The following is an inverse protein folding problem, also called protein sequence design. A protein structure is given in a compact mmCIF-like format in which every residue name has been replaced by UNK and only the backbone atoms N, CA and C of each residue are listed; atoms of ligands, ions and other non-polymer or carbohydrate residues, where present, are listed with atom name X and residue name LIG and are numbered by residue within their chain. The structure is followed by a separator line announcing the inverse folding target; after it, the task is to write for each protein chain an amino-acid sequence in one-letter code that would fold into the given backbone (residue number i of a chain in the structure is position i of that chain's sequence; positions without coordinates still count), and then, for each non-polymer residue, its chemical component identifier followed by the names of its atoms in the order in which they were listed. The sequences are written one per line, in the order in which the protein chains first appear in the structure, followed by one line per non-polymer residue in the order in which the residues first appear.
data_IF_867767247826
#
_entry.id   IF_867767247826
#
_cell.length_a   1.000
_cell.length_b   1.000
_cell.length_c   1.000
_cell.angle_alpha   90.00
_cell.angle_beta   90.00
_cell.angle_gamma   90.00
#
_symmetry.space_group_name_H-M   'P 1'
#
loop_
_entity.id
_entity.type
_entity.pdbx_description
1 polymer ?
#
# COMPACT_ATOMS: atom_id res chain seq x y z
N UNK A 1 -0.86 -4.38 -8.76
CA UNK A 1 -1.76 -3.45 -8.07
C UNK A 1 -1.56 -3.84 -6.66
N UNK A 2 -1.70 -2.95 -5.73
CA UNK A 2 -1.53 -2.94 -4.00
C UNK A 2 -2.44 -4.32 -3.97
N UNK A 3 -1.74 -5.16 -3.13
CA UNK A 3 -2.65 -6.36 -2.62
C UNK A 3 -3.14 -6.94 -3.27
N UNK A 4 -2.45 -7.52 -4.41
CA UNK A 4 -2.48 -8.76 -5.44
C UNK A 4 -2.57 -9.92 -5.07
N UNK A 5 -2.99 -10.58 -5.24
CA UNK A 5 -3.16 -11.63 -4.78
C UNK A 5 -3.66 -12.52 -3.28
N UNK A 6 -3.79 -11.41 -2.46
CA UNK A 6 -4.53 -11.42 -1.32
C UNK A 6 -5.95 -11.45 -1.58
N UNK A 7 -6.81 -12.24 -0.42
CA UNK A 7 -7.87 -12.22 -0.37
C UNK A 7 -8.57 -11.32 1.21
N UNK A 8 -9.35 -10.32 0.79
CA UNK A 8 -9.85 -9.53 1.75
C UNK A 8 -11.19 -9.98 1.84
N UNK A 9 -11.55 -9.81 3.94
CA UNK A 9 -13.19 -10.22 3.65
C UNK A 9 -13.51 -8.80 4.34
N UNK A 10 -14.52 -8.05 3.77
CA UNK A 10 -15.47 -7.28 4.49
C UNK A 10 -16.60 -7.29 5.00
N UNK A 11 -16.81 -6.78 6.65
CA UNK A 11 -17.76 -7.16 7.09
C UNK A 11 -18.46 -6.00 7.64
N UNK A 12 -19.56 -5.92 8.31
CA UNK A 12 -20.21 -4.76 8.69
C UNK A 12 -19.90 -4.71 10.51
N UNK A 13 -19.20 -3.41 10.63
CA UNK A 13 -18.10 -2.99 11.75
C UNK A 13 -19.33 -2.88 12.99
N UNK A 14 -20.56 -3.22 13.21
CA UNK A 14 -21.33 -3.72 14.42
C UNK A 14 -21.55 -5.26 14.54
N UNK A 15 -21.21 -5.95 13.88
CA UNK A 15 -21.19 -7.48 14.78
C UNK A 15 -19.52 -8.21 14.62
N UNK A 16 -19.50 -7.70 16.29
CA UNK A 16 -17.99 -7.97 16.52
C UNK A 16 -17.89 -9.64 16.70
N UNK A 17 -18.72 -10.85 17.00
CA UNK A 17 -18.71 -11.87 16.62
C UNK A 17 -18.37 -12.70 15.28
N UNK A 18 -18.38 -11.64 14.22
CA UNK A 18 -18.16 -11.98 13.60
C UNK A 18 -16.17 -12.25 12.94
N UNK A 19 -15.65 -10.92 13.62
CA UNK A 19 -14.06 -10.49 13.57
C UNK A 19 -13.72 -11.54 14.42
N UNK A 20 -13.92 -12.22 15.18
CA UNK A 20 -13.82 -13.47 15.97
C UNK A 20 -13.48 -14.52 15.70
N UNK A 21 -14.48 -15.47 14.61
CA UNK A 21 -15.24 -16.18 13.33
C UNK A 21 -13.87 -16.12 12.50
N UNK A 22 -13.72 -14.74 11.83
CA UNK A 22 -12.42 -14.38 10.96
C UNK A 22 -11.67 -14.72 11.49
N UNK A 23 -10.81 -14.71 12.58
CA UNK A 23 -9.37 -14.39 13.28
C UNK A 23 -8.14 -15.63 12.88
N UNK A 24 -8.90 -16.50 12.43
CA UNK A 24 -7.71 -17.71 11.93
C UNK A 24 -7.94 -18.02 10.69
N UNK A 25 -8.39 -16.84 9.80
CA UNK A 25 -7.96 -17.07 8.26
C UNK A 25 -7.29 -16.21 8.01
N UNK A 26 -6.98 -15.11 9.04
CA UNK A 26 -5.95 -13.92 9.02
C UNK A 26 -4.13 -13.86 9.07
N UNK A 27 -3.61 -14.35 8.19
CA UNK A 27 -1.83 -14.29 7.89
C UNK A 27 -1.30 -12.88 8.58
N UNK A 28 -0.97 -12.72 9.31
CA UNK A 28 -0.13 -11.71 9.60
C UNK A 28 0.95 -11.19 8.88
N UNK A 29 1.65 -11.87 8.23
CA UNK A 29 2.93 -11.36 6.74
C UNK A 29 2.06 -10.72 6.15
N UNK A 30 0.83 -11.39 5.54
CA UNK A 30 0.51 -11.20 4.67
C UNK A 30 -0.39 -9.33 4.35
N UNK A 31 -1.12 -9.79 6.02
CA UNK A 31 -2.31 -8.45 5.91
C UNK A 31 -0.84 -7.21 6.43
N UNK A 32 0.19 -7.40 7.16
CA UNK A 32 0.94 -6.27 6.78
C UNK A 32 1.81 -6.12 5.45
N UNK A 33 2.12 -6.72 4.42
CA UNK A 33 2.54 -6.74 3.65
C UNK A 33 1.17 -5.71 2.37
N UNK A 34 0.41 -5.97 2.86
CA UNK A 34 -0.94 -5.76 2.10
C UNK A 34 -1.15 -4.05 2.49
N UNK A 35 -1.19 -3.76 3.78
CA UNK A 35 -0.92 -2.63 4.53
C UNK A 35 -0.10 -1.55 3.69
N UNK A 36 0.90 -1.89 4.34
CA UNK A 36 2.13 -1.10 3.22
C UNK A 36 1.81 -0.88 2.29
N UNK A 37 1.56 -1.79 1.15
CA UNK A 37 0.71 -1.94 -0.75
C UNK A 37 -0.27 -0.49 -0.57
N UNK A 38 -1.04 -0.94 0.44
CA UNK A 38 -2.47 -0.26 0.37
C UNK A 38 -1.74 1.41 0.88
N UNK A 39 -1.19 1.42 2.01
CA UNK A 39 -1.11 3.07 2.06
C UNK A 39 -0.55 3.77 0.91
N UNK A 40 0.31 2.95 0.27
CA UNK A 40 0.97 4.21 -1.23
C UNK A 40 0.27 3.95 -1.65
N UNK A 41 -0.93 3.35 -2.22
CA UNK A 41 -1.82 3.50 -2.98
C UNK A 41 -2.89 4.77 -2.45
N UNK A 42 -2.97 4.77 -1.10
CA UNK A 42 -4.18 5.58 -0.59
C UNK A 42 -3.16 6.89 -0.59
N UNK A 43 -2.31 6.95 -0.83
CA UNK A 43 -1.58 8.64 -0.74
C UNK A 43 -1.32 8.89 -2.19
N UNK A 44 -1.42 8.29 -3.28
CA UNK A 44 -1.19 8.55 -4.66
C UNK A 44 -2.62 8.69 -5.72
N UNK A 45 -3.94 8.35 -4.37
CA UNK A 45 -5.04 8.82 -5.29
C UNK A 45 -6.02 7.74 -5.34
N UNK A 46 -5.52 6.16 -4.60
CA UNK A 46 -6.19 5.03 -4.58
C UNK A 46 -6.98 4.65 -5.79
N UNK A 47 -6.91 4.88 -6.91
CA UNK A 47 -8.13 4.41 -8.29
C UNK A 47 -6.88 3.22 -8.56
N UNK A 48 -8.40 2.31 -9.34
CA UNK A 48 -7.64 0.91 -10.06
C UNK A 48 -7.32 2.18 -11.24
N UNK A 49 -7.08 3.31 -11.87
CA UNK A 49 -6.97 3.81 -13.14
C UNK A 49 -6.09 4.19 -13.54
N UNK A 50 -5.13 4.42 -11.96
CA UNK A 50 -3.80 5.27 -11.80
C UNK A 50 -2.69 4.20 -12.17
N UNK A 51 -1.98 4.42 -12.97
CA UNK A 51 -0.72 3.85 -13.36
C UNK A 51 0.42 3.41 -12.28
N UNK A 52 0.15 2.63 -11.14
CA UNK A 52 0.36 2.76 -9.75
C UNK A 52 0.90 1.26 -9.57
N UNK A 53 1.87 0.29 -9.07
CA UNK A 53 2.32 -0.91 -8.68
C UNK A 53 2.90 -0.24 -7.07
N UNK A 54 2.59 -1.10 -5.94
CA UNK A 54 3.46 -1.40 -4.79
C UNK A 54 3.44 -2.69 -4.73
N UNK A 55 4.60 -3.21 -3.84
CA UNK A 55 4.42 -4.93 -4.02
C UNK A 55 5.50 -4.75 -2.68
N UNK A 56 5.17 -5.32 -1.89
CA UNK A 56 5.99 -5.96 -0.54
C UNK A 56 6.28 -7.19 -0.33
N UNK A 57 7.54 -7.41 -0.23
CA UNK A 57 7.96 -9.05 -0.22
C UNK A 57 8.54 -9.19 1.72
N UNK A 58 8.86 -10.58 2.35
CA UNK A 58 9.25 -10.71 3.11
C UNK A 58 10.59 -11.65 2.91
N UNK A 59 11.57 -10.90 3.76
CA UNK A 59 12.85 -12.07 4.27
C UNK A 59 12.79 -11.82 6.04
N UNK A 60 12.33 -12.82 6.44
CA UNK A 60 12.52 -13.33 7.81
C UNK A 60 11.40 -12.01 8.53
N UNK A 61 12.47 -11.17 9.04
CA UNK A 61 11.47 -10.59 10.05
C UNK A 61 11.28 -9.06 9.06
N UNK A 62 12.31 -8.86 8.15
CA UNK A 62 12.25 -7.40 7.40
C UNK A 62 11.39 -8.04 6.13
N UNK A 63 10.40 -6.91 6.20
CA UNK A 63 9.90 -6.33 4.90
C UNK A 63 10.63 -5.11 3.96
N UNK A 64 10.80 -5.63 2.83
CA UNK A 64 10.83 -4.58 1.86
C UNK A 64 10.14 -4.07 0.31
N UNK A 65 9.86 -3.11 0.71
CA UNK A 65 8.69 -2.25 -0.28
C UNK A 65 8.91 -1.31 -1.67
N UNK A 66 8.91 -1.80 -2.74
CA UNK A 66 9.24 -1.30 -3.55
C UNK A 66 7.82 -0.83 -4.72
N UNK A 67 7.61 0.47 -4.56
CA UNK A 67 6.61 1.02 -5.57
C UNK A 67 7.05 2.13 -6.97
N UNK A 68 6.08 2.33 -7.83
CA UNK A 68 6.43 2.58 -9.06
C UNK A 68 4.90 3.50 -9.34
N UNK A 69 5.15 4.85 -10.37
CA UNK A 69 3.89 4.99 -10.59
C UNK A 69 3.91 6.59 -11.63
N UNK A 70 3.93 5.59 -12.65
CA UNK A 70 3.96 6.48 -14.22
C UNK A 70 2.99 7.27 -14.96
N UNK A 71 3.09 7.85 -15.43
CA UNK A 71 2.12 8.89 -16.57
C UNK A 71 1.29 7.69 -17.35
N UNK A 72 0.41 8.57 -17.51
CA UNK A 72 -0.31 7.91 -18.70
C UNK A 72 -0.20 7.24 -20.07
N UNK A 73 0.74 8.01 -19.92
CA UNK A 73 1.01 7.79 -21.33
C UNK A 73 2.11 7.47 -21.47
N UNK A 74 3.06 6.75 -20.14
CA UNK A 74 4.29 5.96 -19.87
C UNK A 74 5.40 6.25 -20.03
N UNK A 75 5.81 8.20 -20.59
CA UNK A 75 6.80 8.75 -20.92
C UNK A 75 7.43 9.03 -19.30
N UNK A 76 6.93 9.44 -18.21
CA UNK A 76 7.72 9.33 -16.90
C UNK A 76 7.27 8.62 -15.92
N UNK A 77 7.95 8.77 -15.18
CA UNK A 77 7.81 7.68 -13.92
C UNK A 77 8.96 8.07 -12.48
N UNK A 78 8.22 7.53 -11.53
CA UNK A 78 8.65 7.38 -10.63
C UNK A 78 8.61 6.31 -9.51
N UNK A 79 10.09 5.97 -9.17
CA UNK A 79 10.57 4.71 -8.35
C UNK A 79 11.26 5.20 -6.95
N UNK A 80 10.27 4.40 -5.88
CA UNK A 80 10.77 4.37 -4.59
C UNK A 80 10.96 2.78 -4.03
N UNK A 81 11.85 2.67 -2.76
CA UNK A 81 11.41 1.70 -2.02
C UNK A 81 11.87 2.18 -1.13
N UNK A 82 11.42 0.68 0.36
CA UNK A 82 12.15 0.52 1.65
C UNK A 82 12.41 -0.21 1.92
N UNK A 83 12.89 -0.53 3.09
CA UNK A 83 12.58 -1.68 3.78
C UNK A 83 13.10 -1.60 5.32
N UNK A 84 12.45 -2.54 6.08
CA UNK A 84 12.58 -2.37 7.85
C UNK A 84 11.91 -3.61 8.12
N UNK A 85 12.32 -3.85 9.95
CA UNK A 85 11.56 -4.72 10.59
C UNK A 85 10.23 -4.25 10.91
N UNK A 86 9.22 -5.14 10.68
CA UNK A 86 7.74 -4.96 10.45
C UNK A 86 7.53 -5.57 11.83
N UNK A 87 6.56 -5.05 12.97
CA UNK A 87 6.58 -6.20 13.88
C UNK A 87 4.50 -5.90 14.17
N UNK A 88 4.11 -4.76 13.27
CA UNK A 88 2.76 -4.04 13.58
C UNK A 88 2.20 -3.17 12.33
N UNK A 89 1.06 -3.24 12.65
CA UNK A 89 0.19 -2.40 11.78
C UNK A 89 0.88 -1.37 11.59
N UNK A 90 1.52 -0.37 12.63
CA UNK A 90 1.59 0.84 12.02
C UNK A 90 2.98 1.17 11.69
N UNK A 91 3.71 -0.21 11.97
CA UNK A 91 4.87 -0.04 11.23
C UNK A 91 5.02 0.08 9.84
N UNK A 92 3.99 -1.28 9.16
CA UNK A 92 3.92 -1.46 7.97
C UNK A 92 3.05 -0.25 7.40
N UNK A 93 2.18 0.63 7.76
CA UNK A 93 1.82 1.79 7.37
C UNK A 93 2.81 3.09 7.20
N UNK A 94 3.72 3.11 8.69
CA UNK A 94 4.99 3.70 8.40
C UNK A 94 5.60 4.03 7.49
N UNK A 95 5.67 2.30 6.71
CA UNK A 95 6.88 1.82 5.68
C UNK A 95 6.44 2.24 4.80
N UNK A 96 5.17 1.94 4.38
CA UNK A 96 4.45 2.46 3.08
C UNK A 96 4.21 3.99 3.10
N UNK A 97 4.53 4.94 3.98
CA UNK A 97 3.94 6.29 3.98
C UNK A 97 5.48 6.74 3.38
N UNK A 98 6.48 6.11 3.71
CA UNK A 98 7.93 6.37 3.59
C UNK A 98 8.02 6.29 1.96
N UNK A 99 7.41 5.14 1.84
CA UNK A 99 7.60 5.36 -0.07
C UNK A 99 6.67 5.99 -0.74
N UNK A 100 5.44 6.39 -0.19
CA UNK A 100 4.86 7.58 -0.66
C UNK A 100 5.05 8.69 -0.49
N UNK A 101 6.08 9.07 0.51
CA UNK A 101 6.36 10.52 1.02
C UNK A 101 7.93 10.32 0.03
N UNK A 102 8.59 9.73 -0.45
CA UNK A 102 9.99 9.79 -1.56
C UNK A 102 9.12 10.17 -3.43
N UNK A 103 7.97 8.83 -3.32
CA UNK A 103 7.31 9.00 -5.09
C UNK A 103 6.80 10.88 -4.73
N UNK A 104 6.26 11.38 -3.90
CA UNK A 104 5.31 12.74 -3.81
C UNK A 104 6.77 13.53 -3.82
N UNK A 105 7.71 13.36 -3.75
CA UNK A 105 9.07 14.47 -3.21
C UNK A 105 9.88 14.07 -5.23
N UNK A 106 9.58 13.33 -5.33
CA UNK A 106 10.20 12.87 -6.94
C UNK A 106 8.83 13.72 -7.82
N UNK A 107 8.16 14.21 -7.46
CA UNK A 107 6.70 14.60 -8.30
C UNK A 107 5.95 13.97 -8.56
N UNK A 108 5.71 12.63 -8.42
CA UNK A 108 4.02 12.13 -8.75
C UNK A 108 3.62 12.58 -8.77
N UNK A 109 2.98 13.62 -8.44
CA UNK A 109 1.73 14.44 -8.00
C UNK A 109 1.22 14.71 -9.74
N UNK A 110 2.64 15.08 -10.38
CA UNK A 110 2.69 15.77 -11.80
C UNK A 110 2.12 14.65 -12.45
N UNK A 111 2.13 13.16 -12.33
CA UNK A 111 2.04 11.85 -13.13
C UNK A 111 0.30 11.50 -12.99
N UNK A 112 -0.33 11.82 -12.20
CA UNK A 112 -1.06 11.52 -11.61
C UNK A 112 -2.73 12.16 -11.98
N UNK A 113 -3.56 11.84 -12.81
CA UNK A 113 -4.40 12.56 -13.91
C UNK A 113 -5.22 13.34 -13.28
N UNK A 114 -5.50 12.87 -11.74
CA UNK A 114 -6.67 13.84 -10.90
C UNK A 114 -5.72 14.42 -9.51
N UNK A 115 -4.20 14.47 -9.91
CA UNK A 115 -3.47 15.02 -8.79
C UNK A 115 -3.67 14.00 -7.45
N UNK A 116 -3.25 14.45 -6.17
CA UNK A 116 -2.57 13.79 -5.10
C UNK A 116 -4.04 14.03 -4.22
N UNK A 117 -5.06 13.35 -3.81
CA UNK A 117 -5.70 13.11 -2.64
C UNK A 117 -5.75 14.13 -2.18
N UNK A 118 -7.19 14.83 -1.45
CA UNK A 118 -7.56 15.58 -0.48
C UNK A 118 -7.75 14.73 1.00
N UNK A 119 -6.53 15.42 1.82
CA UNK A 119 -6.50 14.84 2.84
C UNK A 119 -7.80 15.11 4.38
N UNK A 120 -8.91 14.48 4.30
CA UNK A 120 -10.19 14.02 4.65
C UNK A 120 -9.13 12.91 5.76
#
# INVERSE_FOLDING_TARGET
AAGQGALGIETLSKHPKIKQWLAPLNDLPTLYAVTAERMVSRQLGGSCEVPLAAYATWNQDHMSIRSFVASVDGKANCLASAQGSVRSLAEAEALGLTVAQDLIAQGAANLLPNGLPSST
#
